data_IF_129943558068
#
_entry.id   IF_129943558068
#
_cell.length_a   1.000
_cell.length_b   1.000
_cell.length_c   1.000
_cell.angle_alpha   90.00
_cell.angle_beta   90.00
_cell.angle_gamma   90.00
#
_symmetry.space_group_name_H-M   'P 1'
#
loop_
_entity.id
_entity.type
_entity.pdbx_description
1 polymer ?
#
# COMPACT_ATOMS: atom_id res chain seq x y z
N UNK A 1 -8.07 14.40 -10.47
CA UNK A 1 -8.27 14.16 -11.87
C UNK A 1 -9.48 14.82 -12.67
N UNK A 2 -9.90 15.06 -13.49
CA UNK A 2 -11.07 15.77 -14.21
C UNK A 2 -11.66 14.82 -15.24
N UNK A 3 -12.90 14.96 -15.17
CA UNK A 3 -13.77 13.95 -16.11
C UNK A 3 -13.13 13.60 -17.41
N UNK A 4 -12.95 15.17 -18.29
CA UNK A 4 -12.17 14.93 -19.47
C UNK A 4 -10.32 13.92 -19.22
N UNK A 5 -10.03 14.21 -18.34
CA UNK A 5 -9.07 13.45 -18.14
C UNK A 5 -9.04 11.88 -18.26
N UNK A 6 -9.71 11.58 -17.49
CA UNK A 6 -10.13 10.48 -17.39
C UNK A 6 -10.66 9.47 -18.48
N UNK A 7 -11.54 10.52 -19.22
CA UNK A 7 -12.47 9.75 -20.60
C UNK A 7 -10.82 9.78 -21.58
N UNK A 8 -10.22 10.62 -21.08
CA UNK A 8 -8.88 10.88 -22.51
C UNK A 8 -7.64 9.40 -22.47
N UNK A 9 -7.89 9.26 -20.78
CA UNK A 9 -6.74 8.24 -20.10
C UNK A 9 -7.00 7.25 -20.67
N UNK A 10 -8.22 6.92 -20.81
CA UNK A 10 -9.43 5.42 -21.12
C UNK A 10 -9.09 5.27 -22.34
N UNK A 11 -9.40 5.61 -22.98
CA UNK A 11 -8.99 6.17 -24.47
C UNK A 11 -7.73 5.97 -25.41
N UNK A 12 -6.77 6.55 -24.84
CA UNK A 12 -4.93 6.02 -24.71
C UNK A 12 -4.51 4.52 -24.59
N UNK A 13 -5.67 4.13 -23.24
CA UNK A 13 -5.30 2.47 -22.76
C UNK A 13 -5.83 1.72 -23.96
N UNK A 14 -7.21 1.86 -24.24
CA UNK A 14 -8.19 0.78 -24.82
C UNK A 14 -7.96 1.05 -26.60
N UNK A 15 -7.46 2.31 -26.93
CA UNK A 15 -7.42 2.48 -28.00
C UNK A 15 -8.87 3.10 -28.53
N UNK A 16 -10.00 2.93 -27.88
CA UNK A 16 -11.51 3.58 -27.96
C UNK A 16 -11.59 5.04 -28.41
N UNK A 17 -12.47 5.21 -28.96
CA UNK A 17 -13.38 6.53 -28.95
C UNK A 17 -13.52 7.23 -27.70
N UNK A 18 -13.44 8.67 -27.57
CA UNK A 18 -13.65 9.26 -26.77
C UNK A 18 -15.56 9.51 -26.60
N UNK A 19 -16.00 8.84 -27.82
CA UNK A 19 -17.55 9.02 -27.89
C UNK A 19 -17.86 7.88 -27.05
N UNK A 20 -17.32 6.40 -27.43
CA UNK A 20 -17.20 5.68 -26.72
C UNK A 20 -17.10 4.87 -25.58
N UNK A 21 -16.20 6.06 -25.05
CA UNK A 21 -15.59 6.23 -23.53
C UNK A 21 -16.70 6.66 -22.72
N UNK A 22 -17.18 7.35 -22.96
CA UNK A 22 -18.40 8.68 -22.25
C UNK A 22 -19.68 7.51 -22.50
N UNK A 23 -19.74 6.96 -23.16
CA UNK A 23 -21.31 6.12 -23.58
C UNK A 23 -21.19 4.59 -22.60
N UNK A 24 -20.02 4.00 -21.99
CA UNK A 24 -19.37 3.19 -21.46
C UNK A 24 -19.91 3.61 -20.01
N UNK A 25 -19.59 5.21 -19.79
CA UNK A 25 -19.97 5.39 -18.24
C UNK A 25 -18.19 5.17 -17.13
N UNK A 26 -17.13 5.23 -17.51
CA UNK A 26 -16.19 4.86 -16.77
C UNK A 26 -16.02 5.80 -15.57
N UNK A 27 -16.14 5.06 -14.51
CA UNK A 27 -15.93 6.12 -13.47
C UNK A 27 -14.50 5.42 -12.63
N UNK A 28 -13.67 6.66 -11.51
CA UNK A 28 -12.59 5.88 -10.69
C UNK A 28 -13.35 5.36 -9.75
N UNK A 29 -12.90 3.83 -9.52
CA UNK A 29 -13.17 3.13 -8.34
C UNK A 29 -12.74 4.03 -7.17
N UNK A 30 -13.56 4.58 -6.39
CA UNK A 30 -12.74 5.04 -5.52
C UNK A 30 -12.72 4.08 -4.07
N UNK A 31 -12.39 3.40 -4.39
CA UNK A 31 -11.66 2.61 -3.43
C UNK A 31 -12.07 3.18 -2.11
N UNK A 32 -12.38 2.51 -1.21
CA UNK A 32 -13.29 3.34 0.19
C UNK A 32 -11.71 4.34 0.85
N UNK A 33 -12.01 5.48 0.55
CA UNK A 33 -10.87 6.03 2.10
C UNK A 33 -11.22 5.61 3.42
N UNK A 34 -10.89 4.20 3.35
CA UNK A 34 -10.22 4.55 4.62
C UNK A 34 -8.49 4.95 3.91
N UNK A 35 -8.44 6.40 3.84
CA UNK A 35 -7.41 7.11 4.61
C UNK A 35 -7.35 6.04 6.03
N UNK A 36 -6.40 5.42 6.48
CA UNK A 36 -6.31 5.14 7.84
C UNK A 36 -6.06 6.76 8.59
N UNK A 37 -6.52 6.48 9.76
CA UNK A 37 -6.45 7.94 10.44
C UNK A 37 -5.27 7.66 10.70
N UNK A 38 -4.30 9.20 10.80
CA UNK A 38 -3.17 9.57 10.97
C UNK A 38 -2.33 8.29 12.26
N UNK A 39 -3.03 8.34 12.95
CA UNK A 39 -2.41 6.82 14.11
C UNK A 39 -2.49 5.69 13.96
N UNK A 40 -3.22 5.36 12.58
CA UNK A 40 -3.14 3.82 12.37
C UNK A 40 -2.02 3.58 11.09
N UNK A 41 -1.22 4.48 10.87
CA UNK A 41 -0.40 4.56 9.96
C UNK A 41 1.33 4.27 10.94
N UNK A 42 1.58 3.27 10.12
CA UNK A 42 2.68 2.54 10.76
C UNK A 42 3.59 2.83 9.37
N UNK A 43 5.50 2.43 9.86
CA UNK A 43 6.32 2.33 8.83
C UNK A 43 6.26 0.73 8.73
N UNK A 44 6.21 0.03 7.10
CA UNK A 44 6.17 -1.20 6.85
C UNK A 44 7.48 -1.07 5.54
N UNK A 45 8.03 -2.39 6.10
CA UNK A 45 8.66 -3.02 4.78
C UNK A 45 8.40 -4.45 4.25
N UNK A 46 8.18 -4.80 3.15
CA UNK A 46 7.44 -6.11 2.26
C UNK A 46 9.05 -7.06 2.50
N UNK A 47 8.18 -8.16 3.21
CA UNK A 47 9.03 -9.49 3.09
C UNK A 47 9.54 -9.90 1.84
N UNK A 48 10.83 -10.19 1.61
CA UNK A 48 11.50 -10.60 0.24
C UNK A 48 10.87 -12.09 -0.34
N UNK A 49 10.19 -12.66 0.93
CA UNK A 49 9.99 -13.85 0.69
C UNK A 49 8.60 -14.41 0.26
N UNK A 50 7.58 -13.31 1.13
CA UNK A 50 5.90 -13.53 0.71
C UNK A 50 5.94 -12.51 0.48
N UNK A 51 6.10 -11.09 0.47
CA UNK A 51 5.92 -10.33 0.24
C UNK A 51 4.69 -9.61 0.75
N UNK A 52 4.81 -9.67 1.75
CA UNK A 52 3.43 -9.46 3.06
C UNK A 52 4.81 -8.25 4.27
N UNK A 53 3.64 -6.93 4.15
CA UNK A 53 4.21 -6.02 5.12
C UNK A 53 4.68 -6.67 6.35
N UNK A 54 5.63 -6.36 6.87
CA UNK A 54 5.94 -6.40 8.42
C UNK A 54 6.21 -5.27 8.85
N UNK A 55 5.99 -5.02 10.07
CA UNK A 55 6.69 -3.53 11.16
C UNK A 55 7.49 -2.79 10.72
N UNK A 56 8.15 -1.90 10.46
CA UNK A 56 9.97 -1.70 10.34
C UNK A 56 9.96 -1.55 12.16
N UNK A 57 11.31 -2.25 12.02
CA UNK A 57 12.28 -2.31 13.38
C UNK A 57 12.19 -1.00 14.13
N UNK A 58 11.86 -1.05 15.38
CA UNK A 58 12.17 0.45 16.16
C UNK A 58 14.16 0.61 16.01
N UNK A 59 14.31 1.89 16.05
CA UNK A 59 16.19 2.11 16.35
C UNK A 59 16.59 1.21 17.45
N UNK A 60 17.58 0.56 17.35
CA UNK A 60 17.82 -0.11 18.66
C UNK A 60 18.94 1.07 19.52
N UNK A 61 18.54 1.30 20.79
CA UNK A 61 19.33 2.06 21.77
C UNK A 61 20.47 2.70 21.74
N UNK A 62 21.02 1.67 20.86
CA UNK A 62 22.91 1.66 20.64
C UNK A 62 23.12 1.86 19.09
N UNK A 63 22.13 2.59 18.53
CA UNK A 63 22.52 3.05 16.91
C UNK A 63 22.97 1.57 16.03
N UNK A 64 22.67 0.27 16.94
CA UNK A 64 23.14 -0.81 15.75
C UNK A 64 22.14 -1.18 14.20
N UNK A 65 22.43 -1.30 13.54
CA UNK A 65 21.29 -1.10 12.69
C UNK A 65 20.29 -2.88 12.64
N UNK A 66 19.05 -2.43 12.99
CA UNK A 66 17.78 -3.67 12.96
C UNK A 66 17.18 -3.89 11.81
N UNK A 67 17.25 -5.70 12.14
CA UNK A 67 17.16 -6.10 10.94
C UNK A 67 15.26 -6.33 10.80
N UNK A 68 14.62 -6.15 9.92
CA UNK A 68 13.34 -6.63 9.90
C UNK A 68 13.05 -7.94 9.92
N UNK A 69 11.89 -8.23 10.44
CA UNK A 69 11.69 -9.49 11.43
C UNK A 69 10.42 -10.27 10.27
N UNK A 70 10.16 -11.01 9.97
CA UNK A 70 8.41 -11.62 9.17
C UNK A 70 8.37 -13.38 9.68
N UNK A 71 7.63 -13.07 10.81
CA UNK A 71 6.80 -14.00 11.68
C UNK A 71 6.52 -15.16 10.25
N UNK A 72 5.77 -14.66 9.63
CA UNK A 72 5.03 -15.71 8.68
C UNK A 72 6.21 -17.01 7.72
N UNK A 73 7.26 -16.29 7.49
CA UNK A 73 8.05 -16.70 6.94
C UNK A 73 9.41 -17.24 7.94
N UNK A 74 9.34 -16.79 9.05
CA UNK A 74 10.51 -16.83 10.59
C UNK A 74 12.46 -16.81 9.65
N UNK A 75 12.35 -15.48 9.41
CA UNK A 75 13.57 -14.97 8.59
C UNK A 75 13.30 -13.74 9.25
N UNK A 76 15.29 -13.06 9.63
CA UNK A 76 15.03 -11.63 10.09
C UNK A 76 15.92 -11.50 8.12
N UNK A 77 15.75 -9.95 8.21
CA UNK A 77 16.27 -10.12 6.65
C UNK A 77 16.30 -8.55 7.08
N UNK A 78 18.30 -8.08 6.15
CA UNK A 78 18.09 -6.56 5.83
C UNK A 78 17.30 -5.74 4.80
N UNK A 79 17.28 -4.09 4.91
CA UNK A 79 16.61 -3.50 4.18
C UNK A 79 17.18 -2.79 3.93
N UNK A 80 16.43 -1.41 2.75
CA UNK A 80 16.99 -0.09 2.32
C UNK A 80 16.01 0.75 2.70
N UNK A 81 16.51 2.14 3.31
CA UNK A 81 15.92 3.67 3.79
C UNK A 81 14.55 3.51 2.61
N UNK A 82 14.95 3.32 1.09
CA UNK A 82 14.08 3.56 0.20
C UNK A 82 12.74 2.41 0.10
N UNK A 83 13.11 1.01 0.60
CA UNK A 83 12.09 0.22 0.44
C UNK A 83 11.21 0.40 2.46
N UNK A 84 10.89 1.08 2.97
CA UNK A 84 10.44 1.75 3.98
C UNK A 84 9.00 2.40 3.16
N UNK A 85 7.64 2.26 3.23
CA UNK A 85 6.89 3.07 3.41
C UNK A 85 5.64 3.17 4.05
N UNK A 86 4.96 3.54 4.66
CA UNK A 86 3.54 3.85 5.20
C UNK A 86 2.24 3.42 4.77
N UNK A 87 2.20 2.01 5.83
CA UNK A 87 1.27 1.18 5.50
C UNK A 87 0.36 1.17 7.38
N UNK A 88 -0.93 -0.02 6.70
CA UNK A 88 -1.50 0.29 7.95
C UNK A 88 -0.86 -0.76 9.10
N UNK A 89 -0.98 -0.60 10.20
CA UNK A 89 -0.77 -1.32 11.29
C UNK A 89 -1.74 -2.29 11.23
N UNK A 90 -1.66 -3.76 11.14
CA UNK A 90 -3.12 -4.79 11.10
C UNK A 90 -3.45 -4.63 12.71
N UNK A 91 -4.87 -3.82 12.76
CA UNK A 91 -5.34 -3.83 13.59
C UNK A 91 -5.69 -5.09 13.95
N UNK A 92 -5.06 -6.24 14.96
CA UNK A 92 -5.69 -7.25 15.78
C UNK A 92 -7.14 -6.94 15.90
N UNK A 93 -8.11 -7.45 15.04
CA UNK A 93 -9.58 -7.36 15.74
C UNK A 93 -9.22 -8.22 16.51
N UNK A 94 -9.65 -7.58 17.81
CA UNK A 94 -10.18 -8.77 19.16
C UNK A 94 -11.54 -8.61 18.78
N UNK A 95 -11.83 -9.89 18.35
CA UNK A 95 -12.96 -10.85 18.38
C UNK A 95 -13.59 -10.40 20.04
N UNK A 96 -14.29 -9.75 20.31
CA UNK A 96 -15.59 -9.68 20.95
C UNK A 96 -16.55 -10.75 21.12
N UNK A 97 -16.14 -12.33 21.48
CA UNK A 97 -17.64 -12.93 22.05
C UNK A 97 -18.81 -12.51 22.69
#
# INVERSE_FOLDING_TARGET
>A
MTRSQLDGAVAQATGESLLTVRRLGFSLMNCGSNSPDPEDLCLVIDCPFCSRPVPHPDPARDGSPTLAECLACDVYFDYAPAEIYAGQRASSVARSS
#
